data_IF_746777032300
#
_entry.id   IF_746777032300
#
_cell.length_a   1.000
_cell.length_b   1.000
_cell.length_c   1.000
_cell.angle_alpha   90.00
_cell.angle_beta   90.00
_cell.angle_gamma   90.00
#
_symmetry.space_group_name_H-M   'P 1'
#
loop_
_entity.id
_entity.type
_entity.pdbx_description
1 polymer ?
#
# COMPACT_ATOMS: atom_id res chain seq x y z
N UNK A 1 7.97 -23.11 -9.32
CA UNK A 1 8.72 -23.10 -8.12
C UNK A 1 8.67 -21.87 -7.63
N UNK A 2 7.94 -21.21 -6.86
CA UNK A 2 8.03 -20.06 -6.53
C UNK A 2 9.21 -19.91 -5.32
N UNK A 3 10.02 -19.34 -5.57
CA UNK A 3 11.35 -18.93 -4.16
C UNK A 3 10.35 -18.49 -3.31
N UNK A 4 10.92 -18.83 -1.77
CA UNK A 4 10.38 -18.89 -0.91
C UNK A 4 10.95 -17.14 -0.74
N UNK A 5 10.44 -16.12 -1.07
CA UNK A 5 10.91 -14.75 -1.05
C UNK A 5 11.25 -14.30 0.62
N UNK A 6 12.53 -13.80 0.88
CA UNK A 6 13.06 -13.95 2.04
C UNK A 6 12.16 -12.56 2.73
N UNK A 7 10.96 -12.70 3.08
CA UNK A 7 10.39 -11.56 3.97
C UNK A 7 11.42 -10.72 5.40
N UNK A 8 12.17 -11.21 5.17
CA UNK A 8 13.15 -10.42 6.17
C UNK A 8 14.02 -8.83 5.43
N UNK A 9 13.92 -9.20 4.31
CA UNK A 9 14.32 -8.17 3.74
C UNK A 9 13.27 -6.82 3.19
N UNK A 10 12.27 -7.58 3.35
CA UNK A 10 11.04 -6.75 2.92
C UNK A 10 10.57 -5.46 3.57
N UNK A 11 10.34 -3.95 2.89
CA UNK A 11 9.69 -2.68 3.94
C UNK A 11 8.58 -2.83 3.42
N UNK A 12 7.59 -2.24 3.62
CA UNK A 12 6.52 -2.01 3.95
C UNK A 12 6.34 -0.18 3.86
N UNK A 13 5.56 0.43 3.21
CA UNK A 13 5.05 2.06 3.74
C UNK A 13 3.81 1.78 3.30
N UNK A 14 3.07 1.90 4.29
CA UNK A 14 2.06 2.32 4.76
C UNK A 14 1.16 3.48 4.92
N UNK A 15 0.21 4.31 4.14
CA UNK A 15 -0.23 5.18 4.40
C UNK A 15 -2.06 4.69 4.62
N UNK A 16 -2.47 5.20 6.41
CA UNK A 16 -3.80 5.26 6.45
C UNK A 16 -4.45 6.52 6.20
N UNK A 17 -5.49 6.79 5.78
CA UNK A 17 -6.33 7.84 4.81
C UNK A 17 -7.09 7.79 5.44
N UNK A 18 -7.68 9.54 5.71
CA UNK A 18 -9.21 9.91 6.16
C UNK A 18 -9.21 10.50 5.18
N UNK A 19 -10.31 10.55 4.34
CA UNK A 19 -10.99 10.88 3.32
C UNK A 19 -11.91 12.59 3.69
N UNK A 20 -12.09 13.60 2.89
CA UNK A 20 -12.94 14.80 3.14
C UNK A 20 -14.31 14.04 2.68
N UNK A 21 -15.02 14.31 3.70
CA UNK A 21 -16.39 13.61 3.17
C UNK A 21 -17.39 13.88 2.30
N UNK A 22 -17.80 12.80 1.34
CA UNK A 22 -18.63 12.87 0.03
C UNK A 22 -17.33 12.62 -1.18
N UNK A 23 -16.28 12.58 -0.76
CA UNK A 23 -15.59 11.95 -1.43
C UNK A 23 -15.09 10.72 -1.91
N UNK A 24 -15.31 9.87 -1.50
CA UNK A 24 -14.62 8.51 -1.20
C UNK A 24 -15.12 7.97 -2.81
N UNK A 25 -16.21 8.08 -3.95
CA UNK A 25 -16.28 7.87 -5.15
C UNK A 25 -15.14 8.19 -5.97
N UNK A 26 -14.86 9.58 -5.81
CA UNK A 26 -13.89 10.76 -6.62
C UNK A 26 -12.70 9.74 -6.52
N UNK A 27 -12.25 9.58 -5.03
CA UNK A 27 -11.06 9.09 -4.39
C UNK A 27 -10.67 7.95 -5.49
N UNK A 28 -11.70 6.90 -5.21
CA UNK A 28 -11.69 5.56 -5.84
C UNK A 28 -11.33 5.87 -7.33
N UNK A 29 -11.66 6.79 -8.31
CA UNK A 29 -11.08 6.83 -9.46
C UNK A 29 -10.04 7.39 -9.70
N UNK A 30 -9.39 8.23 -8.69
CA UNK A 30 -7.98 8.62 -8.63
C UNK A 30 -7.10 7.88 -7.79
N UNK A 31 -7.16 6.82 -7.36
CA UNK A 31 -6.72 5.98 -7.25
C UNK A 31 -6.21 5.02 -8.53
N UNK A 32 -7.50 4.52 -8.98
CA UNK A 32 -7.40 3.82 -10.43
C UNK A 32 -7.00 4.72 -11.40
N UNK A 33 -6.80 5.90 -11.48
CA UNK A 33 -5.49 6.68 -12.42
C UNK A 33 -4.19 6.38 -11.54
N UNK A 34 -3.99 6.37 -10.54
CA UNK A 34 -2.15 5.74 -9.75
C UNK A 34 -2.24 4.32 -10.45
N UNK A 35 -3.29 3.62 -10.14
CA UNK A 35 -2.89 2.11 -10.90
C UNK A 35 -1.98 1.78 -12.04
N UNK A 36 -2.27 2.69 -13.18
CA UNK A 36 -1.21 2.81 -14.07
C UNK A 36 -0.27 3.47 -13.82
N UNK A 37 0.48 3.56 -12.91
CA UNK A 37 1.53 4.46 -12.70
C UNK A 37 2.19 3.21 -11.85
N UNK A 38 1.33 2.25 -10.99
CA UNK A 38 2.30 1.41 -9.85
C UNK A 38 1.99 0.24 -11.11
N UNK A 39 1.48 -0.03 -11.49
CA UNK A 39 1.63 -1.22 -12.69
C UNK A 39 3.33 -0.71 -13.65
N UNK A 40 3.31 0.50 -13.88
CA UNK A 40 4.56 0.35 -14.36
C UNK A 40 5.71 0.35 -13.39
N UNK A 41 5.42 0.77 -12.39
CA UNK A 41 6.84 0.63 -11.37
C UNK A 41 6.78 -0.80 -10.58
N UNK A 42 5.81 -1.12 -10.80
CA UNK A 42 6.06 -3.26 -10.84
C UNK A 42 6.60 -3.83 -11.96
N UNK A 43 6.57 -3.65 -13.07
CA UNK A 43 6.92 -4.20 -14.19
C UNK A 43 8.48 -3.17 -14.24
N UNK A 44 8.88 -2.63 -13.78
CA UNK A 44 10.37 -1.81 -13.22
C UNK A 44 11.23 -2.08 -12.28
N UNK A 45 10.19 -3.46 -11.26
CA UNK A 45 11.37 -3.84 -10.19
C UNK A 45 11.15 -2.44 -9.43
N UNK A 46 10.82 -1.17 -9.33
CA UNK A 46 10.59 -0.14 -8.79
C UNK A 46 9.90 -0.54 -7.04
N UNK A 47 8.57 -1.35 -7.24
CA UNK A 47 8.27 -1.67 -6.29
C UNK A 47 7.83 -3.38 -6.40
N UNK A 48 8.13 -4.03 -4.96
CA UNK A 48 7.13 -5.36 -4.91
C UNK A 48 5.62 -5.88 -5.45
N UNK A 49 4.88 -4.64 -4.63
CA UNK A 49 3.53 -4.67 -4.28
C UNK A 49 2.82 -3.25 -4.38
N UNK A 50 1.92 -2.91 -4.34
CA UNK A 50 0.45 -2.00 -4.31
C UNK A 50 -0.72 -2.48 -4.19
N UNK A 51 -0.91 -1.97 -2.99
CA UNK A 51 -2.70 -2.08 -2.46
C UNK A 51 -3.54 -1.28 -1.93
N UNK A 52 -4.16 -1.46 -2.24
CA UNK A 52 -5.23 -0.15 -1.65
C UNK A 52 -6.17 -0.90 -0.98
N UNK A 53 -6.78 -0.61 0.00
CA UNK A 53 -7.73 -1.27 1.03
C UNK A 53 -8.61 -0.46 1.67
N UNK A 54 -10.45 -0.80 1.54
CA UNK A 54 -11.03 0.45 2.07
C UNK A 54 -11.45 -0.43 3.27
N UNK A 55 -11.01 0.35 4.10
CA UNK A 55 -11.81 0.37 5.78
C UNK A 55 -13.16 -0.24 5.72
N UNK A 56 -13.39 -1.48 6.22
CA UNK A 56 -14.80 -1.65 6.51
C UNK A 56 -15.21 -1.34 8.06
N UNK A 57 -16.17 0.13 8.05
CA UNK A 57 -16.37 0.42 9.33
C UNK A 57 -17.40 -0.26 10.05
N UNK A 58 -17.94 -0.74 9.26
CA UNK A 58 -19.29 -1.73 9.97
C UNK A 58 -18.32 -2.86 10.75
N UNK A 59 -17.44 -3.49 10.03
CA UNK A 59 -16.68 -4.67 11.30
C UNK A 59 -15.63 -4.09 12.31
N UNK A 60 -15.52 -2.50 12.17
CA UNK A 60 -14.45 -1.84 12.81
C UNK A 60 -14.80 -1.60 14.15
N UNK A 61 -13.89 -1.40 15.38
CA UNK A 61 -14.49 -0.48 16.43
C UNK A 61 -14.77 0.52 16.21
N UNK A 62 -15.43 1.41 17.11
CA UNK A 62 -15.82 2.82 16.72
C UNK A 62 -14.84 3.84 16.68
N UNK A 63 -13.72 3.33 17.05
CA UNK A 63 -12.44 4.37 16.78
C UNK A 63 -11.25 4.15 15.83
N UNK A 64 -12.28 3.31 14.74
CA UNK A 64 -11.40 3.51 12.95
C UNK A 64 -12.06 4.86 12.54
N UNK A 65 -10.22 4.93 12.38
CA UNK A 65 -10.54 6.74 11.94
C UNK A 65 -10.27 7.00 10.19
N UNK A 66 -9.33 5.73 10.06
CA UNK A 66 -9.13 5.48 8.80
C UNK A 66 -10.32 4.59 7.62
N UNK A 67 -10.34 5.49 6.39
CA UNK A 67 -11.07 5.46 5.22
C UNK A 67 -10.48 4.20 4.22
N UNK A 68 -9.45 4.70 3.99
CA UNK A 68 -8.23 3.83 3.19
C UNK A 68 -7.04 3.01 3.79
N UNK A 69 -6.51 2.17 3.25
CA UNK A 69 -5.38 1.97 3.47
C UNK A 69 -4.50 1.58 2.60
N UNK A 70 -3.60 2.25 2.24
CA UNK A 70 -2.56 2.17 1.42
C UNK A 70 -1.04 1.81 1.49
N UNK A 71 -0.59 0.27 0.72
CA UNK A 71 0.35 -0.80 1.04
C UNK A 71 1.28 -0.25 0.10
N UNK A 72 2.42 0.33 -0.41
CA UNK A 72 3.74 0.28 -1.28
C UNK A 72 4.90 -0.83 -0.74
N UNK A 73 5.05 -2.17 -1.50
CA UNK A 73 5.94 -3.41 -0.82
C UNK A 73 7.23 -2.45 -1.71
N UNK A 74 8.26 -2.65 -1.02
CA UNK A 74 9.86 -2.98 -1.52
C UNK A 74 10.33 -3.85 -1.12
N UNK A 75 11.55 -4.55 -2.15
CA UNK A 75 12.51 -5.32 -2.14
C UNK A 75 13.43 -4.67 -0.77
N UNK A 76 13.63 -3.82 -0.52
CA UNK A 76 14.49 -3.65 1.13
C UNK A 76 14.12 -2.24 1.12
N UNK A 77 15.26 -1.87 2.66
CA UNK A 77 15.23 -0.22 2.91
C UNK A 77 15.61 0.92 2.06
N UNK A 78 16.84 0.41 0.96
CA UNK A 78 17.22 1.23 0.27
C UNK A 78 16.37 1.75 -0.47
N UNK A 79 15.73 0.57 -1.46
CA UNK A 79 14.42 0.62 -2.36
C UNK A 79 13.77 1.91 -1.93
N UNK A 80 12.84 1.80 -0.76
CA UNK A 80 12.20 2.71 -0.20
C UNK A 80 12.42 4.16 0.56
N UNK A 81 13.51 4.21 0.59
CA UNK A 81 14.50 5.27 0.96
C UNK A 81 14.56 6.30 -0.73
N UNK A 82 15.28 5.14 -1.45
CA UNK A 82 15.17 5.56 -2.69
C UNK A 82 13.86 6.18 -3.52
N UNK A 83 12.67 5.95 -3.21
CA UNK A 83 11.68 5.79 -3.57
C UNK A 83 10.93 7.42 -2.74
N UNK A 84 10.84 7.11 -2.05
CA UNK A 84 10.31 8.26 -0.38
C UNK A 84 11.37 9.42 -1.15
N UNK A 85 12.50 9.45 -1.35
CA UNK A 85 13.00 11.13 -1.75
C UNK A 85 13.05 11.49 -3.09
N UNK A 86 11.97 10.83 -4.00
CA UNK A 86 12.14 11.64 -5.37
C UNK A 86 11.01 12.65 -4.79
N UNK A 87 11.41 13.74 -5.56
CA UNK A 87 10.72 14.87 -5.97
C UNK A 87 9.03 14.98 -6.48
N UNK A 88 8.29 16.14 -5.91
CA UNK A 88 6.79 16.06 -6.42
C UNK A 88 7.03 16.26 -8.12
N UNK A 89 7.83 16.70 -8.56
CA UNK A 89 8.42 16.79 -10.22
C UNK A 89 8.48 15.69 -10.65
N UNK A 90 9.04 14.59 -9.99
CA UNK A 90 10.10 13.42 -10.43
C UNK A 90 8.25 12.51 -10.49
N UNK A 91 7.14 12.65 -9.85
CA UNK A 91 6.46 11.93 -9.82
C UNK A 91 5.38 12.30 -10.67
N UNK A 92 5.34 14.06 -10.70
CA UNK A 92 4.79 14.02 -12.17
C UNK A 92 4.80 14.09 -13.40
N UNK A 93 5.72 13.86 -13.68
CA UNK A 93 6.71 13.37 -14.94
C UNK A 93 6.67 11.66 -14.99
N UNK A 94 6.51 10.66 -13.76
CA UNK A 94 6.44 9.59 -14.11
C UNK A 94 5.11 9.56 -14.00
N UNK A 95 3.97 9.82 -13.94
CA UNK A 95 2.44 9.63 -13.90
C UNK A 95 2.60 10.16 -15.59
N UNK A 96 2.91 11.65 -16.35
CA UNK A 96 2.73 11.43 -17.47
C UNK A 96 3.05 10.40 -18.17
N UNK A 97 4.37 9.67 -17.80
CA UNK A 97 5.10 9.19 -18.93
C UNK A 97 4.09 7.58 -18.97
N UNK A 98 3.35 7.48 -17.34
CA UNK A 98 2.76 6.31 -17.77
C UNK A 98 1.38 6.09 -18.43
N UNK A 99 0.81 7.20 -18.33
CA UNK A 99 -0.65 7.79 -19.11
C UNK A 99 -0.50 8.06 -20.60
N UNK A 100 0.91 7.99 -21.13
CA UNK A 100 0.77 8.61 -22.63
C UNK A 100 0.46 7.94 -23.37
N UNK A 101 -0.39 7.84 -24.37
CA UNK A 101 -0.93 7.26 -25.35
C UNK A 101 -1.94 6.77 -24.80
N UNK A 102 -2.43 6.28 -23.76
CA UNK A 102 -3.21 5.71 -22.99
C UNK A 102 -4.53 6.36 -22.79
N UNK A 103 -4.20 7.57 -21.76
CA UNK A 103 -5.02 8.55 -21.15
C UNK A 103 -5.35 9.81 -21.93
N UNK A 104 -6.32 10.79 -22.13
CA UNK A 104 -6.59 12.08 -22.41
C UNK A 104 -5.78 12.74 -21.61
N UNK A 105 -5.13 13.93 -22.59
CA UNK A 105 -4.34 14.76 -21.79
C UNK A 105 -5.46 15.66 -21.06
N UNK A 106 -6.54 16.33 -20.80
CA UNK A 106 -7.38 16.64 -19.81
C UNK A 106 -7.21 16.00 -18.54
N UNK A 107 -7.73 14.44 -18.55
CA UNK A 107 -7.65 13.92 -17.48
C UNK A 107 -6.67 13.79 -16.82
N UNK A 108 -4.99 13.51 -17.55
CA UNK A 108 -4.08 13.44 -16.70
C UNK A 108 -3.75 14.67 -16.14
N UNK A 109 -3.61 16.18 -16.83
CA UNK A 109 -4.10 17.42 -16.45
C UNK A 109 -4.93 17.38 -14.94
N UNK A 110 -5.88 16.90 -15.02
CA UNK A 110 -6.98 16.54 -13.95
C UNK A 110 -6.41 16.22 -12.71
N UNK A 111 -5.87 15.04 -13.14
CA UNK A 111 -5.49 14.33 -11.68
C UNK A 111 -4.05 14.80 -11.09
N UNK A 112 -3.33 15.16 -11.97
CA UNK A 112 -1.92 16.08 -11.62
C UNK A 112 -2.40 16.96 -10.60
N UNK A 113 -3.43 18.24 -11.04
CA UNK A 113 -3.33 19.23 -10.44
C UNK A 113 -4.33 18.48 -8.38
N UNK A 114 -4.99 17.24 -8.94
CA UNK A 114 -5.78 17.02 -7.82
C UNK A 114 -4.58 16.23 -6.69
N UNK A 115 -3.21 15.33 -7.16
CA UNK A 115 -2.58 15.34 -6.89
C UNK A 115 -1.69 16.36 -5.90
N UNK A 116 -1.22 17.34 -6.38
CA UNK A 116 -0.48 18.69 -6.29
C UNK A 116 -1.16 19.43 -5.05
N UNK A 117 -2.74 19.56 -5.51
CA UNK A 117 -3.60 20.18 -4.19
C UNK A 117 -4.32 19.08 -3.26
N UNK A 118 -3.33 18.33 -2.89
CA UNK A 118 -4.15 17.15 -2.03
C UNK A 118 -5.63 17.02 -2.07
N UNK A 119 -6.10 17.23 -3.19
CA UNK A 119 -7.64 17.32 -3.17
C UNK A 119 -8.53 16.61 -2.10
N UNK A 120 -8.59 15.01 -1.91
CA UNK A 120 -9.34 14.40 -0.93
C UNK A 120 -8.95 14.02 0.40
N UNK A 121 -7.60 14.24 0.71
CA UNK A 121 -7.42 13.72 1.68
C UNK A 121 -7.41 14.41 3.00
N UNK A 122 -8.06 14.26 3.77
CA UNK A 122 -7.97 15.12 5.54
C UNK A 122 -7.18 14.75 6.28
N UNK A 123 -6.56 13.57 6.32
CA UNK A 123 -5.70 13.37 6.91
C UNK A 123 -4.83 11.99 6.12
N UNK A 124 -3.58 12.10 6.61
CA UNK A 124 -2.82 10.92 6.21
C UNK A 124 -1.98 10.71 7.62
N UNK A 125 -1.87 9.47 7.97
CA UNK A 125 -0.32 9.06 8.88
C UNK A 125 -0.04 7.81 7.97
N UNK A 126 1.29 7.96 7.91
CA UNK A 126 2.66 7.78 7.12
C UNK A 126 3.47 6.72 8.29
N UNK A 127 3.54 5.19 8.21
CA UNK A 127 4.91 4.93 8.66
C UNK A 127 5.13 3.44 7.97
N UNK A 128 6.54 3.21 8.62
CA UNK A 128 7.29 1.98 7.74
C UNK A 128 7.51 1.08 8.43
N UNK A 129 7.40 -0.25 7.88
CA UNK A 129 6.99 -1.71 8.56
C UNK A 129 8.67 -2.57 7.81
N UNK A 130 9.08 -3.37 8.10
CA UNK A 130 10.13 -4.25 7.92
C UNK A 130 9.22 -5.68 7.86
N UNK A 131 9.53 -6.40 7.17
CA UNK A 131 9.03 -7.76 7.12
C UNK A 131 9.60 -8.18 8.21
N UNK A 132 8.99 -9.03 9.17
CA UNK A 132 9.73 -10.12 9.93
C UNK A 132 9.52 -11.76 9.34
N UNK A 133 8.61 -11.72 9.05
CA UNK A 133 8.19 -13.11 8.59
C UNK A 133 6.70 -13.49 7.71
N UNK A 134 6.50 -14.02 6.92
CA UNK A 134 5.10 -14.18 5.69
C UNK A 134 5.06 -15.78 5.53
N UNK A 135 3.70 -15.55 5.67
CA UNK A 135 3.60 -17.10 5.06
C UNK A 135 2.19 -16.52 4.05
N UNK A 136 2.19 -17.48 2.77
CA UNK A 136 1.11 -16.89 1.48
C UNK A 136 0.69 -18.39 0.86
N UNK A 137 -0.31 -18.67 0.84
CA UNK A 137 -0.50 -19.62 -0.10
C UNK A 137 -0.32 -19.76 -1.17
N UNK A 138 -0.14 -21.48 -1.28
CA UNK A 138 0.12 -20.97 -3.50
C UNK A 138 -0.98 -21.01 -3.85
N UNK A 139 -1.90 -20.43 -3.43
CA UNK A 139 -3.63 -20.23 -4.10
C UNK A 139 -3.44 -18.67 -3.59
N UNK A 140 -2.38 -17.89 -3.32
CA UNK A 140 -2.89 -16.81 -2.82
C UNK A 140 -2.15 -15.82 -3.85
N UNK A 141 -3.14 -15.38 -4.71
CA UNK A 141 -2.68 -14.38 -5.49
C UNK A 141 -3.66 -13.19 -5.47
N UNK A 142 -2.99 -12.05 -5.63
CA UNK A 142 -3.94 -10.69 -5.57
C UNK A 142 -4.96 -10.53 -6.26
N UNK A 143 -6.26 -10.26 -6.13
CA UNK A 143 -7.42 -10.08 -6.44
C UNK A 143 -7.85 -8.94 -5.53
N UNK A 144 -9.09 -8.42 -6.68
CA UNK A 144 -10.11 -7.73 -5.84
C UNK A 144 -11.41 -8.07 -5.52
N UNK A 145 -11.55 -7.65 -4.08
CA UNK A 145 -12.34 -8.54 -3.45
C UNK A 145 -11.91 -9.26 -2.32
N UNK A 146 -10.93 -9.65 -2.21
CA UNK A 146 -10.94 -10.14 -0.74
C UNK A 146 -10.22 -9.07 0.15
N UNK A 147 -11.05 -9.76 1.19
CA UNK A 147 -10.68 -9.29 2.37
C UNK A 147 -9.34 -9.60 3.74
N UNK A 148 -8.93 -8.51 4.17
CA UNK A 148 -7.59 -8.85 5.32
C UNK A 148 -8.08 -7.69 6.19
N UNK A 149 -8.05 -8.47 7.20
CA UNK A 149 -7.51 -8.11 8.57
C UNK A 149 -6.32 -7.33 9.03
N UNK A 150 -6.15 -6.19 9.06
CA UNK A 150 -5.10 -5.31 9.48
C UNK A 150 -5.46 -4.86 10.93
N UNK A 151 -4.01 -5.40 11.91
CA UNK A 151 -4.16 -5.37 13.45
C UNK A 151 -2.72 -4.95 13.96
N UNK A 152 -2.89 -3.56 14.07
CA UNK A 152 -1.79 -2.84 14.74
C UNK A 152 -1.55 -3.13 16.24
N UNK A 153 -0.52 -3.79 16.60
CA UNK A 153 -0.64 -4.33 18.35
C UNK A 153 0.56 -2.98 18.41
N UNK A 154 0.73 -2.86 19.87
CA UNK A 154 1.66 -2.11 20.78
C UNK A 154 2.26 -3.31 21.30
N UNK A 155 3.76 -3.50 21.20
CA UNK A 155 4.66 -4.08 22.03
C UNK A 155 4.83 -3.82 23.28
N UNK A 156 4.35 -4.15 24.26
CA UNK A 156 4.98 -4.13 25.82
C UNK A 156 6.08 -4.74 26.35
N UNK A 157 6.54 -5.56 25.48
CA UNK A 157 8.23 -6.69 25.83
C UNK A 157 8.70 -6.69 25.08
N UNK A 158 10.07 -7.24 24.72
CA UNK A 158 10.78 -7.73 23.23
C UNK A 158 10.60 -9.18 23.10
N UNK A 159 9.44 -10.04 23.89
CA UNK A 159 9.23 -11.11 23.07
C UNK A 159 8.00 -11.61 22.46
N UNK A 160 7.52 -10.36 21.70
CA UNK A 160 6.12 -10.23 21.31
C UNK A 160 6.71 -10.45 19.40
N UNK A 161 7.60 -10.63 19.27
CA UNK A 161 8.31 -11.00 17.80
C UNK A 161 8.47 -12.35 18.03
N UNK A 162 9.32 -12.82 18.87
CA UNK A 162 9.55 -14.23 19.34
C UNK A 162 7.77 -14.93 19.16
N UNK A 163 6.97 -14.70 20.20
CA UNK A 163 6.04 -15.04 20.13
C UNK A 163 5.12 -15.37 19.20
N UNK A 164 5.11 -14.29 18.09
CA UNK A 164 4.41 -14.94 16.76
C UNK A 164 5.43 -15.19 16.01
N UNK A 165 6.73 -15.57 15.53
CA UNK A 165 7.16 -16.34 14.98
C UNK A 165 7.26 -17.58 15.28
N UNK A 166 7.70 -18.05 16.59
CA UNK A 166 7.71 -19.29 17.31
C UNK A 166 6.57 -19.85 17.41
N UNK A 167 5.60 -19.02 17.83
CA UNK A 167 4.75 -20.00 18.28
C UNK A 167 3.05 -19.71 16.81
N UNK A 168 3.00 -18.72 16.87
CA UNK A 168 1.82 -18.47 15.86
C UNK A 168 1.76 -18.70 14.53
N UNK A 169 3.28 -18.23 13.71
CA UNK A 169 2.99 -18.72 12.60
C UNK A 169 3.22 -20.34 12.34
N UNK A 170 4.18 -21.09 13.10
CA UNK A 170 4.21 -22.89 12.73
C UNK A 170 2.67 -23.00 12.81
N UNK A 171 1.74 -22.80 14.01
CA UNK A 171 0.04 -22.82 14.02
C UNK A 171 -0.18 -22.91 12.67
N UNK A 172 -0.28 -21.08 12.26
CA UNK A 172 -0.90 -21.24 11.05
C UNK A 172 -0.62 -22.01 9.91
N UNK A 173 0.61 -22.47 9.99
CA UNK A 173 1.48 -23.49 8.52
C UNK A 173 1.04 -24.72 8.62
N UNK A 174 0.28 -25.10 10.00
CA UNK A 174 -0.30 -26.65 9.86
C UNK A 174 -1.73 -26.65 9.73
N UNK A 175 -2.46 -25.88 9.90
CA UNK A 175 -4.17 -25.54 9.06
C UNK A 175 -3.96 -25.11 7.84
#
# INVERSE_FOLDING_TARGET
VICAQDWSSVYRQVDEITLIEGLEKDYEEFESFWKTLKQKHLAEGKILGWFVWKADQTSNNNNAWTDYIILNVYENEQKMKEMNSKTQEWWINELKTAHKGKTKRSIIKKYISETVNNKYKKKVVSYTNKGIEAYLSEKAAPQTGIVANYIGVEELNEDYVDFETKLFLPYHKSC
#
